data_IF_085939315220
#
_entry.id   IF_085939315220
#
_cell.length_a   1.000
_cell.length_b   1.000
_cell.length_c   1.000
_cell.angle_alpha   90.00
_cell.angle_beta   90.00
_cell.angle_gamma   90.00
#
_symmetry.space_group_name_H-M   'P 1'
#
loop_
_entity.id
_entity.type
_entity.pdbx_description
1 polymer ?
#
# COMPACT_ATOMS: atom_id res chain seq x y z
N UNK A 1 -0.54 8.63 -19.02
CA UNK A 1 -1.74 9.32 -18.00
C UNK A 1 -0.63 9.75 -16.96
N UNK A 2 -0.65 11.33 -17.42
CA UNK A 2 0.82 11.88 -17.14
C UNK A 2 0.36 13.20 -16.35
N UNK A 3 -1.44 13.02 -15.99
CA UNK A 3 -1.99 14.40 -15.02
C UNK A 3 -3.30 13.61 -14.38
N UNK A 4 -2.93 14.33 -12.96
CA UNK A 4 -4.26 14.43 -12.25
C UNK A 4 -4.99 15.42 -12.12
N UNK A 5 -6.15 15.35 -11.28
CA UNK A 5 -7.26 15.91 -11.21
C UNK A 5 -8.15 16.57 -9.67
N UNK A 6 -7.65 17.20 -9.48
CA UNK A 6 -8.08 17.86 -7.89
C UNK A 6 -9.24 19.06 -8.05
N UNK A 7 -10.21 18.77 -7.57
CA UNK A 7 -11.22 20.30 -7.80
C UNK A 7 -11.64 20.51 -8.89
N UNK A 8 -11.51 19.71 -10.02
CA UNK A 8 -11.82 20.29 -11.70
C UNK A 8 -10.71 20.91 -12.53
N UNK A 9 -9.58 20.67 -11.87
CA UNK A 9 -7.72 21.57 -12.36
C UNK A 9 -7.46 19.99 -12.74
N UNK A 10 -6.16 20.03 -13.38
CA UNK A 10 -5.51 19.43 -13.87
C UNK A 10 -3.94 19.57 -13.41
N UNK A 11 -3.17 18.75 -13.09
CA UNK A 11 -1.52 19.01 -12.56
C UNK A 11 -1.49 17.73 -13.31
N UNK A 12 0.09 18.12 -13.51
CA UNK A 12 1.22 17.04 -14.08
C UNK A 12 1.64 16.28 -12.57
N UNK A 13 1.32 14.88 -12.58
CA UNK A 13 2.28 14.23 -11.21
C UNK A 13 2.93 15.10 -10.55
N UNK A 14 4.09 15.54 -11.06
CA UNK A 14 4.66 16.04 -10.06
C UNK A 14 4.40 17.53 -9.53
N UNK A 15 3.93 18.25 -10.20
CA UNK A 15 2.93 19.71 -9.62
C UNK A 15 2.03 18.85 -8.81
N UNK A 16 1.16 18.08 -8.92
CA UNK A 16 0.22 17.71 -8.42
C UNK A 16 0.61 17.33 -6.51
N UNK A 17 1.83 16.97 -6.40
CA UNK A 17 2.20 16.80 -4.84
C UNK A 17 2.50 17.86 -4.49
N UNK A 18 2.71 18.88 -5.19
CA UNK A 18 3.07 20.17 -4.75
C UNK A 18 2.10 20.92 -3.95
N UNK A 19 0.85 20.79 -5.29
CA UNK A 19 -0.09 21.21 -4.78
C UNK A 19 -1.07 20.67 -3.80
N UNK A 20 -0.70 19.64 -3.67
CA UNK A 20 -1.60 19.00 -2.11
C UNK A 20 -0.88 19.47 -1.01
N UNK A 21 0.45 19.63 -0.66
CA UNK A 21 1.01 20.26 0.41
C UNK A 21 0.60 21.56 0.68
N UNK A 22 0.66 22.23 -0.37
CA UNK A 22 0.17 23.71 -0.47
C UNK A 22 -1.37 23.93 0.22
N UNK A 23 -2.32 23.33 -0.37
CA UNK A 23 -3.59 23.77 -0.10
C UNK A 23 -4.19 23.50 0.77
N UNK A 24 -3.53 21.23 1.29
CA UNK A 24 -4.36 20.51 1.93
C UNK A 24 -3.48 20.18 3.22
N UNK A 25 -2.19 20.57 3.21
CA UNK A 25 -1.41 20.10 4.51
C UNK A 25 -0.80 19.15 4.27
N UNK A 26 -0.68 18.72 3.03
CA UNK A 26 -0.14 17.02 2.99
C UNK A 26 1.15 16.96 3.82
N UNK A 27 1.58 16.18 4.96
CA UNK A 27 2.60 16.14 5.09
C UNK A 27 3.90 15.24 4.62
N UNK A 28 2.56 13.78 4.11
CA UNK A 28 3.51 12.65 3.95
C UNK A 28 2.96 12.03 2.97
N UNK A 29 4.10 12.06 1.72
CA UNK A 29 4.25 10.99 0.26
C UNK A 29 4.96 10.04 0.16
N UNK A 30 3.98 8.61 0.39
CA UNK A 30 4.71 7.17 0.21
C UNK A 30 4.51 7.31 -0.78
N UNK A 31 6.09 6.38 -2.00
CA UNK A 31 5.64 6.01 -3.13
C UNK A 31 5.50 4.58 -2.80
N UNK A 32 4.55 3.91 -3.27
CA UNK A 32 3.66 2.28 -3.35
C UNK A 32 5.21 2.06 -3.41
N UNK A 33 5.70 0.29 -2.84
CA UNK A 33 6.64 -0.22 -3.60
C UNK A 33 6.18 -0.96 -4.35
N UNK A 34 6.67 -1.58 -5.27
CA UNK A 34 6.09 -2.48 -6.40
C UNK A 34 4.85 -3.56 -6.11
N UNK A 35 5.35 -4.38 -5.10
CA UNK A 35 4.85 -5.41 -3.87
C UNK A 35 3.55 -4.83 -3.56
N UNK A 36 2.72 -3.70 -3.06
CA UNK A 36 2.03 -2.98 -2.56
C UNK A 36 1.08 -2.04 -3.89
N UNK A 37 1.07 -2.84 -4.89
CA UNK A 37 0.11 -1.88 -6.21
C UNK A 37 -0.91 -2.81 -6.29
N UNK A 38 -1.87 -2.07 -6.60
CA UNK A 38 -3.10 -3.24 -7.50
C UNK A 38 -3.03 -4.34 -8.01
N UNK A 39 -1.65 -4.54 -8.47
CA UNK A 39 -1.21 -5.72 -9.55
C UNK A 39 -1.82 -6.84 -7.94
N UNK A 40 -1.42 -6.84 -6.89
CA UNK A 40 -1.92 -8.07 -5.98
C UNK A 40 -2.83 -7.93 -5.06
N UNK A 41 -3.79 -9.22 -4.48
CA UNK A 41 -4.97 -8.64 -3.86
C UNK A 41 -4.62 -8.29 -2.41
N UNK A 42 -5.47 -7.26 -1.97
CA UNK A 42 -5.12 -7.02 -0.94
C UNK A 42 -6.01 -7.79 0.13
N UNK A 43 -7.22 -9.06 0.08
CA UNK A 43 -7.45 -9.86 0.82
C UNK A 43 -6.55 -10.90 1.33
N UNK A 44 -5.80 -11.55 0.15
CA UNK A 44 -4.81 -12.53 0.26
C UNK A 44 -3.76 -11.98 1.28
N UNK A 45 -3.19 -10.79 0.70
CA UNK A 45 -2.85 -9.67 1.80
C UNK A 45 -2.65 -10.20 3.02
N UNK A 46 -3.67 -9.78 3.18
CA UNK A 46 -4.49 -9.46 4.54
C UNK A 46 -4.49 -10.81 5.74
N UNK A 47 -5.10 -11.81 5.12
CA UNK A 47 -5.32 -13.30 5.60
C UNK A 47 -3.60 -13.26 6.08
N UNK A 48 -2.36 -13.40 5.32
CA UNK A 48 -0.88 -13.45 5.42
C UNK A 48 -0.67 -12.46 6.80
N UNK A 49 -0.91 -11.43 7.00
CA UNK A 49 -0.71 -10.33 8.29
C UNK A 49 -1.13 -11.28 9.34
N UNK A 50 -2.79 -11.98 8.90
CA UNK A 50 -3.27 -12.66 10.22
C UNK A 50 -2.56 -13.91 10.51
N UNK A 51 -2.01 -14.86 9.72
CA UNK A 51 -0.85 -15.45 10.13
C UNK A 51 0.17 -15.55 10.23
N UNK A 52 1.25 -14.32 10.70
CA UNK A 52 2.08 -14.04 11.14
C UNK A 52 3.40 -14.31 9.77
N UNK A 53 2.43 -14.30 8.65
CA UNK A 53 3.84 -14.54 7.47
C UNK A 53 4.39 -13.19 7.50
N UNK A 54 5.76 -13.65 7.72
CA UNK A 54 6.88 -12.11 7.55
C UNK A 54 6.94 -11.91 5.98
N UNK A 55 6.41 -12.07 5.42
CA UNK A 55 6.43 -12.14 3.36
C UNK A 55 5.19 -12.00 3.05
N UNK A 56 5.07 -10.35 2.36
CA UNK A 56 3.75 -9.73 2.02
C UNK A 56 3.06 -11.52 0.39
N UNK A 57 2.44 -11.71 1.23
CA UNK A 57 1.21 -12.55 -0.04
C UNK A 57 1.22 -11.74 -1.32
N UNK A 58 2.04 -12.07 -2.29
CA UNK A 58 1.73 -11.13 -3.55
C UNK A 58 1.26 -12.26 -5.01
N UNK A 59 -0.37 -11.78 -4.61
CA UNK A 59 -1.16 -13.00 -5.19
C UNK A 59 -1.90 -11.90 -6.45
N UNK A 60 -1.79 -12.72 -7.67
CA UNK A 60 -1.81 -11.91 -8.80
C UNK A 60 -3.09 -11.66 -8.57
N UNK A 61 -4.03 -10.29 -9.18
CA UNK A 61 -5.39 -10.51 -9.99
C UNK A 61 -5.35 -9.79 -11.34
N UNK A 62 -6.40 -10.98 -11.78
CA UNK A 62 -6.31 -10.28 -13.54
C UNK A 62 -7.29 -9.39 -13.34
N UNK A 63 -6.71 -8.42 -13.98
CA UNK A 63 -7.86 -7.12 -14.69
C UNK A 63 -7.82 -7.25 -16.27
N UNK A 64 -8.92 -7.85 -16.50
CA UNK A 64 -9.29 -7.13 -17.83
C UNK A 64 -8.79 -6.55 -18.12
N UNK A 65 -8.64 -6.45 -19.73
CA UNK A 65 -8.08 -4.72 -20.53
C UNK A 65 -9.08 -4.03 -20.17
N UNK A 66 -8.45 -2.63 -19.97
CA UNK A 66 -9.43 -1.20 -19.18
C UNK A 66 -10.36 -1.93 -18.59
N UNK A 67 -10.25 -2.72 -17.88
CA UNK A 67 -11.73 -2.66 -16.99
C UNK A 67 -11.22 -2.13 -15.34
N UNK A 68 -12.13 -1.72 -14.44
CA UNK A 68 -12.13 -0.99 -13.39
C UNK A 68 -12.24 -2.18 -12.23
N UNK A 69 -12.97 -3.54 -12.55
CA UNK A 69 -12.77 -4.45 -11.85
C UNK A 69 -12.08 -5.34 -12.23
N UNK A 70 -11.28 -6.28 -11.47
CA UNK A 70 -10.56 -7.37 -11.39
C UNK A 70 -10.87 -8.47 -10.40
N UNK A 71 -10.19 -9.83 -10.72
CA UNK A 71 -10.32 -10.97 -10.12
C UNK A 71 -9.07 -11.83 -9.36
N UNK A 72 -9.30 -12.17 -8.16
CA UNK A 72 -8.09 -12.82 -7.27
C UNK A 72 -8.32 -14.17 -7.95
N UNK A 73 -7.61 -15.18 -8.31
CA UNK A 73 -7.40 -16.56 -8.68
C UNK A 73 -7.03 -17.19 -7.25
N UNK A 74 -7.03 -16.68 -6.13
CA UNK A 74 -6.73 -17.41 -4.98
C UNK A 74 -8.10 -17.05 -3.77
N UNK A 75 -8.22 -16.50 -3.61
CA UNK A 75 -9.49 -16.15 -2.91
C UNK A 75 -10.73 -15.68 -3.60
N UNK A 76 -10.65 -16.03 -4.94
CA UNK A 76 -11.99 -16.05 -5.61
C UNK A 76 -13.04 -14.81 -5.35
N UNK A 77 -12.39 -13.79 -5.33
CA UNK A 77 -13.10 -12.10 -4.41
C UNK A 77 -12.83 -11.28 -5.89
N UNK A 78 -14.10 -10.69 -6.40
CA UNK A 78 -14.23 -9.30 -7.54
C UNK A 78 -13.21 -8.38 -6.37
N UNK A 79 -12.88 -7.71 -6.75
CA UNK A 79 -12.11 -6.63 -6.53
C UNK A 79 -12.19 -4.89 -7.40
N UNK A 80 -12.48 -4.15 -6.96
CA UNK A 80 -12.38 -2.37 -7.68
C UNK A 80 -10.93 -2.59 -7.32
N UNK A 81 -9.80 -1.71 -8.81
CA UNK A 81 -8.52 -1.81 -9.20
C UNK A 81 -8.32 -0.53 -8.13
N UNK A 82 -8.64 0.16 -7.90
CA UNK A 82 -8.41 1.68 -7.21
C UNK A 82 -8.12 1.35 -5.58
N UNK A 83 -9.49 0.62 -5.42
CA UNK A 83 -9.60 0.18 -3.56
C UNK A 83 -8.70 -0.80 -3.56
N UNK A 84 -8.62 -1.81 -3.96
CA UNK A 84 -7.42 -2.35 -4.21
C UNK A 84 -5.90 -2.07 -4.03
N UNK A 85 -5.97 -0.96 -5.12
CA UNK A 85 -4.52 -0.37 -4.95
C UNK A 85 -4.59 0.60 -3.33
N UNK A 86 -5.45 1.04 -3.19
CA UNK A 86 -5.54 1.93 -1.84
C UNK A 86 -5.54 1.02 -0.21
N UNK A 87 -5.72 -0.04 -0.66
CA UNK A 87 -5.65 -0.70 0.30
C UNK A 87 -4.27 -1.73 0.51
N UNK A 88 -3.49 -2.11 -0.89
CA UNK A 88 -2.07 -2.05 -0.70
C UNK A 88 -1.46 -1.36 0.08
N UNK A 89 -1.83 0.15 -0.65
CA UNK A 89 -0.76 1.40 0.15
C UNK A 89 -1.15 1.30 1.50
N UNK A 90 -2.13 1.24 1.87
CA UNK A 90 -2.32 1.14 3.67
C UNK A 90 -1.81 -0.38 4.12
N UNK A 91 -1.64 -1.10 3.46
CA UNK A 91 -0.78 -2.53 4.29
C UNK A 91 0.61 -1.73 4.39
N UNK A 92 1.23 -1.20 3.48
CA UNK A 92 2.64 -1.48 3.66
C UNK A 92 2.69 0.00 4.04
N UNK A 93 2.21 1.26 4.89
CA UNK A 93 2.41 1.86 5.73
C UNK A 93 2.17 0.66 7.46
N UNK A 94 0.89 -0.44 7.34
CA UNK A 94 0.98 -1.26 8.13
C UNK A 94 2.66 -1.69 8.52
N UNK A 95 2.75 -2.46 7.36
CA UNK A 95 3.97 -3.78 7.46
C UNK A 95 5.10 -2.77 7.96
N UNK A 96 5.52 -1.55 6.99
CA UNK A 96 6.67 -0.35 8.26
C UNK A 96 6.70 -0.18 9.10
N UNK A 97 5.42 0.37 10.14
CA UNK A 97 5.28 0.34 11.41
C UNK A 97 5.62 -1.09 12.04
N UNK A 98 5.39 -1.98 11.57
CA UNK A 98 5.63 -3.17 12.61
C UNK A 98 6.91 -3.24 12.59
N UNK A 99 7.32 -3.33 11.19
CA UNK A 99 9.27 -3.43 11.14
C UNK A 99 10.05 -2.53 11.86
N UNK A 100 9.40 -1.37 11.75
CA UNK A 100 9.77 -0.27 12.97
C UNK A 100 9.69 -0.56 14.53
N UNK A 101 8.78 -0.99 15.29
CA UNK A 101 7.92 -1.42 16.38
C UNK A 101 9.14 -2.45 16.50
N UNK A 102 8.74 -3.82 16.09
CA UNK A 102 9.67 -4.96 15.92
C UNK A 102 11.43 -4.61 15.97
N UNK A 103 11.77 -3.84 15.23
CA UNK A 103 13.72 -3.34 15.32
C UNK A 103 13.64 -2.16 16.79
N UNK A 104 12.51 -1.54 17.04
CA UNK A 104 12.71 -1.18 18.59
C UNK A 104 12.87 -1.72 19.28
N UNK A 105 11.73 -3.09 19.40
CA UNK A 105 11.39 -4.07 20.54
C UNK A 105 13.08 -5.13 20.45
N UNK A 106 13.68 -5.03 19.68
CA UNK A 106 14.51 -5.75 19.66
C UNK A 106 15.76 -5.32 20.12
N UNK A 107 15.93 -3.83 19.77
CA UNK A 107 16.93 -3.21 20.33
C UNK A 107 17.06 -2.81 21.75
N UNK A 108 15.88 -2.90 22.32
CA UNK A 108 15.42 -2.27 23.79
C UNK A 108 16.12 -3.76 24.09
N UNK A 109 15.38 -5.08 23.95
CA UNK A 109 15.54 -6.36 24.37
C UNK A 109 17.06 -6.81 24.45
N UNK A 110 18.02 -6.10 23.55
CA UNK A 110 19.30 -6.28 23.76
C UNK A 110 19.99 -5.23 24.57
N UNK A 111 19.40 -4.16 25.13
CA UNK A 111 20.08 -3.11 26.10
C UNK A 111 19.82 -4.10 27.66
N UNK A 112 18.34 -4.30 27.59
CA UNK A 112 17.97 -4.65 29.11
C UNK A 112 18.93 -5.75 29.17
N UNK A 113 18.84 -7.27 27.84
CA UNK A 113 19.49 -8.42 27.86
C UNK A 113 21.42 -8.12 28.63
N UNK A 114 21.89 -7.29 29.22
CA UNK A 114 22.72 -7.00 29.28
C UNK A 114 23.27 -6.69 30.50
N UNK A 115 22.16 -6.71 31.28
CA UNK A 115 21.83 -6.67 32.98
C UNK A 115 22.22 -7.55 33.38
#
# INVERSE_FOLDING_TARGET
MDTASFRGRKFAHSSFIQHLRATAGVQAVYNADEAYTSKFCCHCAAAAAAAEATTPMLTPIVFPKDCRYGFCTKCRRGVDRDENGARKQQQQQQDKKRITLNAGMKKLWLIIGIS
#
